data_IF_094619793742
#
_entry.id   IF_094619793742
#
_cell.length_a   1.000
_cell.length_b   1.000
_cell.length_c   1.000
_cell.angle_alpha   90.00
_cell.angle_beta   90.00
_cell.angle_gamma   90.00
#
_symmetry.space_group_name_H-M   'P 1'
#
loop_
_entity.id
_entity.type
_entity.pdbx_description
1 polymer ?
#
# COMPACT_ATOMS: atom_id res chain seq x y z
N UNK A 1 25.09 20.82 -14.07
CA UNK A 1 23.54 21.01 -13.21
C UNK A 1 22.36 20.01 -12.88
N UNK A 2 22.33 19.41 -12.25
CA UNK A 2 21.74 18.15 -11.95
C UNK A 2 19.83 19.05 -11.79
N UNK A 3 19.60 18.97 -13.17
CA UNK A 3 18.02 19.04 -12.79
C UNK A 3 17.33 18.50 -12.04
N UNK A 4 17.17 18.48 -10.78
CA UNK A 4 16.24 17.43 -10.36
C UNK A 4 14.91 17.66 -10.37
N UNK A 5 14.35 16.82 -11.70
CA UNK A 5 13.47 16.84 -12.36
C UNK A 5 12.50 16.19 -11.00
N UNK A 6 11.60 16.87 -10.54
CA UNK A 6 10.54 16.17 -8.87
C UNK A 6 9.83 16.78 -10.02
N UNK A 7 8.20 15.86 -10.17
CA UNK A 7 7.39 15.96 -10.66
C UNK A 7 6.54 16.51 -10.11
N UNK A 8 5.54 17.64 -10.46
CA UNK A 8 5.03 18.50 -10.03
C UNK A 8 3.27 18.25 -10.15
N UNK A 9 2.81 17.61 -9.20
CA UNK A 9 1.54 17.04 -9.00
C UNK A 9 0.72 18.00 -7.36
N UNK A 10 0.00 19.19 -7.65
CA UNK A 10 -0.45 19.58 -6.16
C UNK A 10 -1.80 18.74 -5.95
N UNK A 11 -2.17 18.61 -4.67
CA UNK A 11 -3.12 17.47 -4.26
C UNK A 11 -4.16 17.69 -4.95
N UNK A 12 -4.85 19.26 -5.21
CA UNK A 12 -5.66 19.65 -5.23
C UNK A 12 -5.99 19.33 -6.44
N UNK A 13 -4.78 18.95 -7.68
CA UNK A 13 -5.62 18.82 -9.10
C UNK A 13 -6.09 17.16 -9.53
N UNK A 14 -5.70 16.46 -8.65
CA UNK A 14 -6.20 14.70 -8.87
C UNK A 14 -6.74 14.02 -7.23
N UNK A 15 -7.24 14.96 -6.68
CA UNK A 15 -8.25 14.67 -5.14
C UNK A 15 -8.76 13.94 -5.59
N UNK A 16 -10.05 13.42 -6.49
CA UNK A 16 -11.02 12.29 -6.62
C UNK A 16 -10.03 10.86 -6.97
N UNK A 17 -8.90 11.29 -7.56
CA UNK A 17 -8.16 9.86 -7.79
C UNK A 17 -7.63 9.46 -7.00
N UNK A 18 -6.95 10.60 -5.78
CA UNK A 18 -6.26 10.15 -4.55
C UNK A 18 -6.85 9.33 -4.06
N UNK A 19 -8.52 10.16 -3.52
CA UNK A 19 -9.31 9.44 -2.57
C UNK A 19 -9.60 7.81 -3.26
N UNK A 20 -10.42 7.75 -4.46
CA UNK A 20 -10.37 6.48 -4.84
C UNK A 20 -9.24 5.17 -4.97
N UNK A 21 -7.37 5.81 -4.76
CA UNK A 21 -6.37 4.76 -5.16
C UNK A 21 -6.31 4.47 -3.65
N UNK A 22 -6.58 5.45 -2.53
CA UNK A 22 -6.22 5.54 -1.12
C UNK A 22 -7.13 4.12 -0.75
N UNK A 23 -8.59 4.36 -1.41
CA UNK A 23 -9.31 3.07 -1.05
C UNK A 23 -8.68 1.61 -1.73
N UNK A 24 -8.44 1.89 -2.98
CA UNK A 24 -7.97 0.91 -3.70
C UNK A 24 -6.53 0.20 -2.87
N UNK A 25 -5.46 1.33 -2.40
CA UNK A 25 -4.54 0.57 -1.47
C UNK A 25 -5.15 0.19 -0.16
N UNK A 26 -5.85 0.18 0.43
CA UNK A 26 -6.37 -0.20 1.68
C UNK A 26 -6.87 -1.56 1.73
N UNK A 27 -7.97 -1.96 0.29
CA UNK A 27 -8.03 -3.73 0.06
C UNK A 27 -6.95 -4.08 -0.30
N UNK A 28 -5.99 -4.03 -1.07
CA UNK A 28 -4.73 -4.62 -1.05
C UNK A 28 -3.35 -4.52 0.15
N UNK A 29 -3.91 -3.78 0.78
CA UNK A 29 -3.16 -3.81 2.50
C UNK A 29 -3.61 -4.57 3.20
N UNK A 30 -5.23 -4.87 3.18
CA UNK A 30 -5.84 -5.34 4.26
C UNK A 30 -5.89 -6.73 3.86
N UNK A 31 -5.61 -6.95 2.38
CA UNK A 31 -5.46 -8.97 1.90
C UNK A 31 -3.70 -8.84 2.40
N UNK A 32 -3.01 -8.11 1.95
CA UNK A 32 -1.63 -8.50 3.13
C UNK A 32 -1.49 -8.82 4.85
N UNK A 33 -2.44 -7.56 5.05
CA UNK A 33 -2.64 -8.17 6.77
C UNK A 33 -3.24 -9.46 7.12
N UNK A 34 -4.06 -9.89 6.35
CA UNK A 34 -4.98 -10.90 6.09
C UNK A 34 -3.92 -12.34 6.44
N UNK A 35 -2.87 -12.71 5.73
CA UNK A 35 -1.52 -13.55 5.35
C UNK A 35 -0.02 -13.21 5.58
N UNK A 36 -0.03 -11.90 6.36
CA UNK A 36 1.05 -11.40 6.85
C UNK A 36 1.44 -12.11 8.37
N UNK A 37 2.51 -12.54 8.83
CA UNK A 37 2.89 -12.86 10.22
C UNK A 37 2.60 -11.92 10.59
N UNK A 38 2.34 -10.74 12.03
CA UNK A 38 2.58 -9.76 12.94
C UNK A 38 4.06 -9.83 13.27
N UNK A 39 4.12 -8.65 12.74
CA UNK A 39 5.47 -8.37 13.26
C UNK A 39 5.32 -6.91 13.72
N UNK A 40 5.98 -6.77 14.92
CA UNK A 40 6.30 -4.99 15.52
C UNK A 40 5.54 -3.71 14.63
N UNK A 41 5.20 -2.62 15.16
CA UNK A 41 5.33 -1.61 14.09
C UNK A 41 4.40 -1.70 12.98
N UNK A 42 3.17 -2.87 12.86
CA UNK A 42 2.59 -3.30 11.34
C UNK A 42 3.07 -2.96 10.14
N UNK A 43 4.49 -3.20 10.08
CA UNK A 43 5.89 -3.41 9.09
C UNK A 43 5.36 -4.63 8.17
N UNK A 44 4.71 -5.46 8.60
CA UNK A 44 4.39 -6.84 7.81
C UNK A 44 3.04 -5.93 6.57
N UNK A 45 2.41 -5.10 6.96
CA UNK A 45 1.09 -4.68 6.20
C UNK A 45 1.81 -3.32 4.95
N UNK A 46 2.73 -3.11 5.06
CA UNK A 46 3.40 -1.69 4.37
C UNK A 46 2.98 -2.30 2.83
N UNK A 47 3.02 -0.84 1.63
CA UNK A 47 3.41 -1.12 0.46
C UNK A 47 5.28 -1.20 0.19
N UNK A 48 5.61 -1.43 -1.05
CA UNK A 48 6.78 -1.06 -0.95
C UNK A 48 6.98 -0.44 -2.31
N UNK A 49 7.52 0.99 -2.78
CA UNK A 49 7.88 1.50 -4.19
C UNK A 49 8.70 0.47 -4.90
N UNK A 50 8.09 0.46 -5.79
CA UNK A 50 8.90 -0.67 -7.52
C UNK A 50 9.36 0.43 -8.33
N UNK A 51 10.17 0.16 -9.26
CA UNK A 51 10.34 0.54 -10.51
C UNK A 51 8.36 1.20 -11.77
N UNK A 52 7.97 0.49 -11.45
CA UNK A 52 6.20 0.39 -12.14
C UNK A 52 5.30 1.13 -11.01
N UNK A 53 5.59 0.59 -9.45
CA UNK A 53 4.54 1.10 -8.78
C UNK A 53 4.50 0.68 -7.34
N UNK A 54 3.51 0.34 -6.67
CA UNK A 54 3.46 -0.01 -5.52
C UNK A 54 3.45 -1.79 -4.94
N UNK A 55 4.46 -2.51 -4.16
CA UNK A 55 4.07 -3.89 -4.52
C UNK A 55 3.67 -4.70 -2.67
N UNK A 56 2.91 -5.41 -2.26
CA UNK A 56 3.11 -6.26 -1.05
C UNK A 56 4.81 -6.45 -1.18
N UNK A 57 5.24 -7.18 -2.16
CA UNK A 57 6.28 -8.11 -2.02
C UNK A 57 5.79 -9.90 -1.93
N UNK A 58 6.43 -10.59 -1.33
CA UNK A 58 6.17 -11.73 -1.19
C UNK A 58 5.26 -11.77 -0.37
N UNK A 59 3.93 -12.24 -0.09
CA UNK A 59 3.27 -12.54 0.77
C UNK A 59 2.94 -13.84 1.08
N UNK A 60 3.45 -14.71 1.84
CA UNK A 60 3.44 -16.31 2.27
C UNK A 60 1.72 -16.32 2.00
N UNK A 61 1.74 -17.77 1.48
CA UNK A 61 0.14 -18.65 1.44
C UNK A 61 0.40 -20.36 1.26
N UNK A 62 -0.49 -21.13 2.27
CA UNK A 62 0.14 -22.27 1.87
C UNK A 62 1.43 -22.82 2.33
N UNK A 63 1.85 -23.41 0.97
CA UNK A 63 3.50 -23.48 1.51
C UNK A 63 4.47 -22.90 -0.38
N UNK A 64 3.66 -21.81 -0.67
CA UNK A 64 4.20 -21.05 -1.58
C UNK A 64 3.50 -19.19 -0.66
N UNK A 65 3.80 -18.39 -1.85
CA UNK A 65 4.01 -17.16 -1.60
C UNK A 65 2.68 -16.75 -3.05
N UNK A 66 2.44 -15.38 -2.82
CA UNK A 66 1.64 -14.32 -3.65
C UNK A 66 1.98 -13.02 -3.68
N UNK A 67 1.93 -12.35 -4.54
CA UNK A 67 2.07 -10.75 -4.46
C UNK A 67 1.07 -9.98 -5.21
N UNK A 68 1.00 -8.84 -4.81
CA UNK A 68 -0.02 -7.96 -5.44
C UNK A 68 0.57 -6.67 -5.69
N UNK A 69 1.07 -5.99 -7.05
CA UNK A 69 1.61 -4.94 -7.40
C UNK A 69 0.30 -4.43 -8.61
N UNK A 70 0.65 -2.69 -7.59
CA UNK A 70 0.15 -1.73 -8.68
C UNK A 70 0.80 -1.46 -9.39
N UNK A 71 0.79 -1.63 -10.81
CA UNK A 71 1.69 -1.28 -12.32
C UNK A 71 0.59 0.16 -12.71
N UNK A 72 1.47 1.09 -12.08
CA UNK A 72 1.00 2.40 -12.67
C UNK A 72 1.49 3.10 -14.05
N UNK A 73 2.22 2.33 -14.56
CA UNK A 73 2.51 2.63 -16.11
C UNK A 73 1.80 1.70 -17.08
N UNK A 74 1.64 0.38 -16.49
CA UNK A 74 0.77 -0.31 -17.55
C UNK A 74 -0.70 -0.19 -17.00
N UNK A 75 -1.41 0.47 -15.84
CA UNK A 75 -2.48 0.64 -15.06
C UNK A 75 -2.99 -0.55 -15.01
N UNK A 76 -2.57 -1.19 -14.25
CA UNK A 76 -3.48 -2.53 -13.82
C UNK A 76 -2.50 -3.23 -12.81
N UNK A 77 -3.80 -3.67 -11.72
CA UNK A 77 -3.07 -4.39 -10.20
C UNK A 77 -2.74 -6.00 -10.86
N UNK A 78 -1.58 -6.32 -10.53
CA UNK A 78 -0.72 -7.53 -11.32
C UNK A 78 -1.05 -8.53 -9.84
N UNK A 79 -1.89 -9.68 -10.08
CA UNK A 79 -1.80 -10.98 -8.70
C UNK A 79 -0.53 -11.53 -9.42
N UNK A 80 0.11 -11.90 -8.96
CA UNK A 80 1.03 -13.10 -8.64
C UNK A 80 1.41 -13.83 -8.01
N UNK A 81 1.17 -16.00 -8.56
CA UNK A 81 1.24 -16.55 -7.37
C UNK A 81 2.71 -17.58 -7.84
N UNK A 82 3.29 -17.84 -6.88
CA UNK A 82 4.54 -18.70 -6.87
C UNK A 82 4.39 -19.90 -7.61
N UNK A 83 3.07 -20.11 -7.91
CA UNK A 83 3.06 -21.83 -8.93
C UNK A 83 3.16 -21.32 -10.13
N UNK A 84 3.06 -20.07 -10.81
CA UNK A 84 3.17 -19.23 -11.86
C UNK A 84 1.87 -18.92 -12.47
N UNK A 85 0.77 -19.07 -11.25
CA UNK A 85 -0.38 -18.26 -11.33
C UNK A 85 -0.30 -17.01 -11.72
N UNK A 86 -1.16 -15.97 -12.65
CA UNK A 86 -1.29 -14.53 -12.35
C UNK A 86 -2.41 -14.42 -13.10
N UNK A 87 -3.31 -13.40 -12.29
CA UNK A 87 -4.53 -12.31 -12.55
C UNK A 87 -4.42 -11.04 -13.00
N UNK A 88 -4.90 -10.22 -13.42
CA UNK A 88 -4.56 -8.63 -13.42
C UNK A 88 -6.25 -8.51 -13.25
N UNK A 89 -5.94 -7.02 -12.55
CA UNK A 89 -7.54 -5.97 -12.37
C UNK A 89 -7.16 -4.73 -13.33
N UNK A 90 -7.77 -3.74 -14.20
CA UNK A 90 -6.94 -3.16 -14.70
C UNK A 90 -7.91 -1.76 -13.64
N UNK A 91 -7.00 -0.97 -13.65
CA UNK A 91 -6.65 0.42 -13.30
C UNK A 91 -7.28 1.51 -14.14
N UNK A 92 -8.86 1.35 -14.02
CA UNK A 92 -9.33 2.67 -14.47
C UNK A 92 -10.35 3.04 -13.54
N UNK A 93 -10.95 4.23 -14.22
CA UNK A 93 -12.72 4.81 -13.54
C UNK A 93 -13.38 3.30 -12.97
N UNK A 94 -13.64 3.25 -12.00
CA UNK A 94 -14.86 2.49 -12.18
C UNK A 94 -14.72 2.53 -9.89
N UNK A 95 -16.31 2.43 -9.39
CA UNK A 95 -16.42 2.15 -8.58
C UNK A 95 -15.79 1.75 -7.17
N UNK A 96 -15.19 1.97 -6.06
CA UNK A 96 -14.49 1.20 -5.42
C UNK A 96 -14.99 -0.36 -5.13
N UNK A 97 -16.63 -0.50 -5.18
CA UNK A 97 -17.28 -2.16 -5.29
C UNK A 97 -16.71 -2.73 -6.03
N UNK A 98 -16.62 -2.03 -7.17
CA UNK A 98 -16.55 -2.64 -8.58
C UNK A 98 -15.14 -3.17 -8.52
N UNK A 99 -13.98 -2.34 -8.02
CA UNK A 99 -12.63 -2.56 -8.25
C UNK A 99 -12.37 -3.78 -6.98
N UNK A 100 -13.23 -3.44 -5.96
CA UNK A 100 -13.05 -4.60 -4.43
C UNK A 100 -14.09 -5.63 -5.07
N UNK A 101 -15.04 -6.35 -5.87
CA UNK A 101 -15.28 -7.69 -6.72
C UNK A 101 -14.28 -8.41 -7.48
N UNK A 102 -13.26 -7.28 -8.40
CA UNK A 102 -12.87 -7.75 -9.18
C UNK A 102 -11.36 -8.31 -9.33
N UNK A 103 -10.97 -7.89 -7.44
CA UNK A 103 -9.65 -8.19 -6.80
C UNK A 103 -9.82 -9.68 -6.48
N UNK A 104 -11.13 -9.44 -5.60
CA UNK A 104 -11.52 -10.98 -4.94
C UNK A 104 -11.85 -11.72 -5.81
N UNK A 105 -12.12 -12.01 -6.94
CA UNK A 105 -12.38 -13.07 -8.07
C UNK A 105 -10.97 -13.23 -8.71
N UNK A 106 -10.15 -12.24 -8.58
CA UNK A 106 -8.74 -12.60 -9.17
C UNK A 106 -8.21 -13.27 -7.97
N UNK A 107 -8.52 -13.25 -6.85
CA UNK A 107 -7.99 -14.18 -5.85
C UNK A 107 -8.49 -15.55 -5.81
N UNK A 108 -10.01 -15.72 -5.65
CA UNK A 108 -10.51 -16.88 -5.86
C UNK A 108 -9.92 -17.63 -7.27
N UNK A 109 -10.21 -16.78 -8.49
CA UNK A 109 -9.51 -17.64 -9.71
C UNK A 109 -7.95 -18.14 -9.67
N UNK A 110 -7.43 -17.72 -8.57
CA UNK A 110 -5.76 -18.19 -7.97
C UNK A 110 -5.81 -19.12 -7.16
N UNK A 111 -6.86 -19.84 -6.21
CA UNK A 111 -7.23 -20.29 -5.25
C UNK A 111 -6.28 -19.60 -3.66
N UNK A 112 -6.75 -18.06 -3.64
CA UNK A 112 -6.13 -17.66 -2.74
C UNK A 112 -6.91 -17.40 -2.25
N UNK A 113 -7.42 -17.65 -0.89
CA UNK A 113 -8.73 -17.30 0.24
C UNK A 113 -8.35 -15.77 0.80
N UNK A 114 -8.79 -14.97 0.86
CA UNK A 114 -8.54 -13.59 1.61
C UNK A 114 -9.55 -12.88 2.37
N UNK A 115 -9.68 -13.18 3.64
CA UNK A 115 -10.64 -13.32 4.24
C UNK A 115 -10.04 -11.72 5.52
N UNK A 116 -10.48 -10.67 4.55
CA UNK A 116 -10.47 -9.16 4.77
C UNK A 116 -11.65 -8.84 5.45
N UNK A 117 -11.49 -7.64 6.75
CA UNK A 117 -12.90 -7.09 7.14
C UNK A 117 -12.90 -5.90 6.41
N UNK A 118 -14.00 -5.80 5.27
CA UNK A 118 -13.79 -4.69 4.33
C UNK A 118 -14.58 -3.80 4.43
N UNK A 119 -14.11 -3.22 5.64
CA UNK A 119 -14.34 -1.77 5.74
C UNK A 119 -13.17 -0.83 5.92
N UNK A 120 -13.05 0.10 5.05
CA UNK A 120 -11.58 0.78 5.49
C UNK A 120 -11.62 1.58 6.72
N UNK A 121 -10.32 1.66 7.05
CA UNK A 121 -9.47 2.58 8.42
C UNK A 121 -9.55 4.11 8.33
N UNK A 122 -9.24 4.79 9.12
CA UNK A 122 -8.82 6.30 9.23
C UNK A 122 -9.25 6.83 8.01
N UNK A 123 -10.81 6.52 7.94
CA UNK A 123 -11.53 7.57 7.27
C UNK A 123 -12.96 7.42 7.34
N UNK A 124 -13.05 8.93 6.92
CA UNK A 124 -14.84 9.26 7.52
C UNK A 124 -15.04 9.71 6.12
N UNK A 125 -16.37 9.31 5.85
CA UNK A 125 -17.19 8.19 6.26
C UNK A 125 -16.37 7.10 5.92
N UNK A 126 -16.51 6.10 6.54
CA UNK A 126 -15.76 4.40 6.41
C UNK A 126 -16.65 3.40 5.74
N UNK A 127 -16.88 4.21 4.27
CA UNK A 127 -17.99 3.34 3.75
C UNK A 127 -17.50 1.36 3.28
N UNK A 128 -18.50 0.60 3.51
CA UNK A 128 -17.44 -0.49 3.10
C UNK A 128 -16.94 -0.98 1.83
N UNK A 129 -16.32 -1.85 1.56
CA UNK A 129 -16.02 -1.87 -0.11
C UNK A 129 -17.09 -1.78 -0.82
N UNK A 130 -17.50 -3.17 -0.35
CA UNK A 130 -18.46 -3.58 -1.39
C UNK A 130 -20.21 -2.55 -1.48
N UNK A 131 -19.99 -1.59 -0.37
CA UNK A 131 -20.85 -0.47 -0.88
C UNK A 131 -20.22 0.74 -1.49
N UNK A 132 -19.47 0.95 -1.67
CA UNK A 132 -18.68 1.99 -2.03
C UNK A 132 -18.91 2.53 -3.88
N UNK A 133 -19.87 3.14 -4.04
CA UNK A 133 -20.44 3.37 -5.33
C UNK A 133 -19.80 5.41 -5.38
N UNK A 134 -19.31 5.90 -4.03
CA UNK A 134 -18.92 7.13 -4.24
C UNK A 134 -17.47 7.59 -5.05
N UNK A 135 -16.57 6.45 -4.43
CA UNK A 135 -14.97 6.85 -5.11
C UNK A 135 -15.29 5.86 -6.38
N UNK A 136 -15.11 6.67 -7.51
CA UNK A 136 -15.20 5.78 -8.72
C UNK A 136 -14.05 6.51 -9.89
N UNK A 137 -13.10 7.89 -9.34
CA UNK A 137 -12.31 8.36 -10.35
C UNK A 137 -11.08 7.94 -10.30
N UNK A 138 -10.15 7.55 -11.71
CA UNK A 138 -9.52 6.87 -11.77
C UNK A 138 -8.27 7.91 -12.83
N UNK A 139 -7.29 9.08 -12.68
CA UNK A 139 -6.65 9.53 -14.27
C UNK A 139 -5.50 8.66 -13.83
N UNK A 140 -4.92 7.96 -14.85
CA UNK A 140 -4.12 7.11 -15.24
C UNK A 140 -2.80 7.66 -14.99
N UNK A 141 -2.57 9.31 -15.47
CA UNK A 141 -1.28 10.56 -15.79
C UNK A 141 -0.90 10.86 -14.30
N UNK A 142 -2.51 11.05 -13.73
CA UNK A 142 -2.20 11.43 -12.20
C UNK A 142 -1.13 10.43 -11.23
N UNK A 143 -1.61 9.23 -11.08
CA UNK A 143 -1.64 7.96 -10.58
C UNK A 143 -0.60 7.67 -10.91
N UNK A 144 0.50 8.09 -12.23
CA UNK A 144 1.50 8.15 -13.02
C UNK A 144 2.70 9.23 -12.08
N UNK A 145 2.23 10.47 -11.95
CA UNK A 145 3.02 11.48 -11.18
C UNK A 145 2.97 11.11 -9.66
N UNK A 146 2.05 11.44 -9.74
CA UNK A 146 2.11 10.53 -7.81
C UNK A 146 3.16 9.64 -7.56
N UNK A 147 3.33 8.52 -8.29
CA UNK A 147 4.29 7.67 -7.77
C UNK A 147 5.47 7.86 -8.38
N UNK A 148 5.78 8.58 -9.67
CA UNK A 148 7.09 8.98 -9.72
C UNK A 148 7.40 10.16 -8.55
N UNK A 149 6.66 10.68 -7.54
CA UNK A 149 7.32 11.54 -6.78
C UNK A 149 7.09 10.40 -5.82
N UNK A 150 6.37 9.40 -5.13
CA UNK A 150 6.62 8.40 -4.53
C UNK A 150 8.40 7.62 -4.32
N UNK A 151 8.75 7.28 -6.07
CA UNK A 151 9.93 7.22 -6.38
C UNK A 151 11.25 7.61 -6.13
N UNK A 152 11.10 9.23 -6.16
CA UNK A 152 12.06 10.49 -6.01
C UNK A 152 12.44 9.89 -4.60
N UNK A 153 10.86 10.30 -3.73
CA UNK A 153 11.20 10.30 -2.06
C UNK A 153 11.96 9.17 -1.57
N UNK A 154 11.88 7.89 -1.98
CA UNK A 154 12.02 6.36 -1.50
C UNK A 154 13.47 6.63 -1.81
N UNK A 155 13.68 7.02 -3.40
CA UNK A 155 15.44 7.22 -3.48
C UNK A 155 16.15 8.02 -2.53
N UNK A 156 15.37 9.18 -1.67
CA UNK A 156 16.40 10.31 -1.29
C UNK A 156 16.17 9.76 -0.02
N UNK A 157 15.30 8.96 0.84
CA UNK A 157 14.69 8.12 1.92
C UNK A 157 16.14 7.09 2.16
N UNK A 158 16.17 6.13 1.26
CA UNK A 158 16.86 4.99 0.92
C UNK A 158 18.26 5.66 1.20
N UNK A 159 19.11 6.68 0.77
CA UNK A 159 20.42 7.27 0.76
C UNK A 159 20.19 7.57 2.20
N UNK A 160 19.46 8.64 2.35
CA UNK A 160 19.40 9.04 3.81
C UNK A 160 19.55 8.09 4.73
N UNK A 161 18.62 7.21 4.76
CA UNK A 161 18.76 5.71 6.06
C UNK A 161 19.80 5.07 5.77
N UNK A 162 20.54 5.14 4.68
CA UNK A 162 22.09 3.81 4.82
C UNK A 162 22.88 5.17 5.21
N UNK A 163 23.26 6.00 5.89
CA UNK A 163 24.29 6.70 6.48
C UNK A 163 24.07 6.32 8.40
N UNK A 164 22.64 5.58 8.80
CA UNK A 164 22.63 5.47 10.02
C UNK A 164 22.80 4.05 10.35
N UNK A 165 23.92 3.74 11.52
CA UNK A 165 24.49 2.56 12.31
C UNK A 165 23.44 1.44 12.70
N UNK A 166 22.74 1.85 13.45
CA UNK A 166 21.60 1.98 14.42
C UNK A 166 20.30 1.20 13.57
N UNK A 167 19.31 0.65 14.46
CA UNK A 167 18.32 -0.43 13.68
C UNK A 167 17.49 1.08 12.97
N UNK A 168 17.36 0.69 11.65
CA UNK A 168 16.35 1.18 10.90
C UNK A 168 15.65 0.36 9.90
N UNK A 169 13.98 0.59 9.52
CA UNK A 169 13.17 0.15 9.11
C UNK A 169 13.55 0.11 7.35
N UNK A 170 13.08 -0.41 6.69
CA UNK A 170 12.52 -0.26 5.23
C UNK A 170 11.74 1.55 4.88
N UNK A 171 11.71 1.85 3.67
CA UNK A 171 11.11 2.78 3.51
C UNK A 171 9.75 1.89 2.86
N UNK A 172 8.25 2.32 4.12
CA UNK A 172 7.28 1.94 3.85
C UNK A 172 6.19 2.82 3.62
N UNK A 173 5.48 2.33 2.46
CA UNK A 173 4.36 2.94 2.31
C UNK A 173 3.05 2.63 3.36
N UNK A 174 2.62 3.37 4.02
CA UNK A 174 1.35 2.88 4.82
C UNK A 174 -0.05 3.57 4.29
N UNK A 175 -0.68 2.47 3.73
CA UNK A 175 -1.98 2.55 3.15
C UNK A 175 -3.08 3.29 3.75
N UNK A 176 -2.59 2.91 5.04
CA UNK A 176 -3.78 3.47 6.37
C UNK A 176 -3.92 5.26 6.39
N UNK A 177 -2.88 5.61 6.04
CA UNK A 177 -2.79 7.68 5.82
C UNK A 177 -2.32 7.33 4.57
N UNK A 178 -2.02 6.88 3.47
CA UNK A 178 -1.31 7.30 2.51
C UNK A 178 0.13 7.87 2.25
N UNK A 179 0.78 7.64 3.40
CA UNK A 179 2.37 8.00 3.85
C UNK A 179 3.91 7.08 3.72
N UNK A 180 4.33 7.79 2.90
CA UNK A 180 5.90 7.05 3.03
C UNK A 180 6.32 7.51 4.19
N UNK A 181 6.98 6.63 4.79
CA UNK A 181 8.00 6.54 5.97
C UNK A 181 9.20 5.60 6.19
N UNK A 182 10.43 6.16 6.82
CA UNK A 182 11.01 5.96 7.52
C UNK A 182 11.53 5.30 9.16
N UNK A 183 11.50 4.17 9.77
CA UNK A 183 11.76 4.78 10.84
C UNK A 183 12.63 4.25 11.73
N UNK A 184 13.93 5.05 12.80
CA UNK A 184 15.05 4.79 12.84
C UNK A 184 14.31 4.72 14.56
N UNK A 185 15.51 3.52 15.47
CA UNK A 185 15.53 3.46 16.68
C UNK A 185 16.93 4.05 17.35
N UNK A 186 17.06 4.64 18.34
CA UNK A 186 17.68 5.21 19.35
C UNK A 186 17.96 3.98 19.81
N UNK A 187 17.51 2.90 20.02
CA UNK A 187 17.99 2.05 21.11
C UNK A 187 17.57 2.42 22.61
N UNK A 188 16.58 3.38 22.77
CA UNK A 188 16.61 3.77 24.27
C UNK A 188 15.14 3.30 24.83
N UNK A 189 14.70 3.41 25.01
CA UNK A 189 13.38 2.94 26.20
C UNK A 189 12.57 4.38 25.82
N UNK A 190 11.42 4.14 25.26
CA UNK A 190 10.52 4.81 24.86
C UNK A 190 10.36 5.73 26.57
N UNK A 191 9.80 7.12 26.87
CA UNK A 191 8.99 7.61 28.03
C UNK A 191 7.78 6.85 28.12
N UNK A 192 7.69 6.80 29.59
CA UNK A 192 6.31 6.29 29.87
C UNK A 192 5.60 6.81 29.35
N UNK A 193 4.49 6.15 28.55
CA UNK A 193 3.31 7.37 28.00
C UNK A 193 2.27 7.50 29.17
N UNK A 194 2.39 9.10 29.06
CA UNK A 194 0.49 9.64 30.24
C UNK A 194 -0.71 8.60 29.04
N UNK A 195 -0.99 7.53 30.19
CA UNK A 195 -1.77 6.71 29.87
C UNK A 195 -3.06 7.00 28.96
N UNK A 196 -3.45 6.41 27.78
CA UNK A 196 -4.77 6.60 27.08
C UNK A 196 -4.27 6.11 25.79
N UNK A 197 -4.04 4.56 25.27
CA UNK A 197 -4.10 3.87 24.19
C UNK A 197 -3.47 2.58 24.10
N UNK A 198 -4.37 1.37 24.25
CA UNK A 198 -3.68 -0.03 24.47
C UNK A 198 -2.74 -0.57 23.05
N UNK A 199 -1.54 -0.18 22.48
CA UNK A 199 -1.11 -1.24 21.99
C UNK A 199 0.13 -2.12 21.98
N UNK A 200 -0.05 -3.08 22.21
CA UNK A 200 1.14 -3.81 21.94
C UNK A 200 2.15 -3.93 22.31
N UNK A 201 2.17 -5.04 23.11
CA UNK A 201 3.60 -6.26 23.25
C UNK A 201 4.90 -5.68 24.21
N UNK A 202 5.09 -5.92 25.29
CA UNK A 202 6.32 -6.33 25.57
C UNK A 202 6.67 -7.94 25.03
N UNK A 203 8.19 -7.83 24.16
CA UNK A 203 8.72 -8.83 24.18
C UNK A 203 10.55 -7.96 24.78
#
# INVERSE_FOLDING_TARGET
>A
MTTTNWPTLRVADWAPTRETLHMWTQIVGKIRMAHAPLVNHWWQVALYVTPRGLTTSAVPYGTGAFEIEFDFLSHRLEIRSSDGGTRAVPLRPMPVAEFYAQVMDALDGLGIEAAIRPVPNEVEPAIPFAEDHVHASYDGEAAALFWRQLLQANRVMGEFRSHFVGKVSPVHFFWGGMDLACTRFSGRPAPPHPGGCRTAGTG
#
